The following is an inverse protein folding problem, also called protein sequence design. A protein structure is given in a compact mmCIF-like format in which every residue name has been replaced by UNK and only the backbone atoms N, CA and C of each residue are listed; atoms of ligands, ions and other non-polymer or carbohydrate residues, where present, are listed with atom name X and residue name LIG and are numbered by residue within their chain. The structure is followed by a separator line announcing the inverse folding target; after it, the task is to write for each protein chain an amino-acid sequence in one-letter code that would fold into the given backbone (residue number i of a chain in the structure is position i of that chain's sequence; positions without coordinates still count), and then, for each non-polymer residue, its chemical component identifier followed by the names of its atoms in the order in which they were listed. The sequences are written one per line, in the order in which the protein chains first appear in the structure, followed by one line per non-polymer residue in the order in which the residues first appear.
data_IF_744881613371
#
_entry.id   IF_744881613371
#
_cell.length_a   1.000
_cell.length_b   1.000
_cell.length_c   1.000
_cell.angle_alpha   90.00
_cell.angle_beta   90.00
_cell.angle_gamma   90.00
#
_symmetry.space_group_name_H-M   'P 1'
#
loop_
_entity.id
_entity.type
_entity.pdbx_description
1 polymer ?
#
# COMPACT_ATOMS: atom_id res chain seq x y z
N UNK A 1 -20.95 -6.44 -26.39
CA UNK A 1 -21.11 -7.09 -24.85
C UNK A 1 -19.99 -6.89 -24.08
N UNK A 2 -20.67 -6.69 -22.64
CA UNK A 2 -19.64 -5.78 -21.81
C UNK A 2 -18.26 -6.23 -21.45
N UNK A 3 -17.18 -5.28 -21.32
CA UNK A 3 -16.28 -5.16 -20.69
C UNK A 3 -15.82 -4.35 -19.82
N UNK A 4 -16.79 -3.98 -18.80
CA UNK A 4 -16.30 -2.89 -17.79
C UNK A 4 -14.87 -3.14 -17.35
N UNK A 5 -14.55 -1.59 -17.73
CA UNK A 5 -12.68 -1.64 -17.05
C UNK A 5 -12.75 -1.34 -15.68
N UNK A 6 -11.56 -1.52 -15.34
CA UNK A 6 -11.74 -1.07 -13.50
C UNK A 6 -11.45 0.34 -13.61
N UNK A 7 -12.40 1.76 -13.49
CA UNK A 7 -12.21 3.20 -13.35
C UNK A 7 -11.27 3.82 -12.59
N UNK A 8 -10.17 3.03 -12.77
CA UNK A 8 -9.11 3.71 -12.01
C UNK A 8 -7.51 4.02 -12.20
N UNK A 9 -7.50 4.00 -13.43
CA UNK A 9 -5.99 4.20 -14.26
C UNK A 9 -6.11 4.99 -15.24
N UNK A 10 -5.98 6.54 -14.87
CA UNK A 10 -5.26 7.27 -16.45
C UNK A 10 -5.19 9.08 -15.34
N UNK A 11 -4.47 9.05 -14.15
CA UNK A 11 -4.04 10.39 -14.14
C UNK A 11 -3.05 10.34 -13.51
N UNK A 12 -1.71 11.23 -14.26
CA UNK A 12 -0.47 11.66 -13.84
C UNK A 12 -0.84 12.10 -12.68
N UNK A 13 0.00 11.90 -11.68
CA UNK A 13 0.18 12.10 -10.41
C UNK A 13 0.58 13.54 -10.27
N UNK A 14 0.54 14.46 -10.94
CA UNK A 14 1.16 15.40 -10.85
C UNK A 14 0.74 16.85 -11.95
N UNK A 15 -0.48 16.85 -12.18
CA UNK A 15 -1.79 18.19 -12.76
C UNK A 15 -2.95 17.45 -12.37
N UNK A 16 -3.43 17.73 -11.38
CA UNK A 16 -5.19 17.89 -11.56
C UNK A 16 -5.44 18.22 -9.78
N UNK A 17 -6.07 19.31 -10.36
CA UNK A 17 -6.91 20.25 -8.89
C UNK A 17 -8.73 19.59 -8.59
N UNK A 18 -8.07 18.11 -8.52
CA UNK A 18 -9.34 17.02 -8.82
C UNK A 18 -9.21 16.85 -6.89
N UNK A 19 -8.19 15.95 -6.46
CA UNK A 19 -8.09 15.92 -5.34
C UNK A 19 -7.87 16.82 -4.21
N UNK A 20 -7.29 18.12 -4.60
CA UNK A 20 -8.13 19.70 -3.89
C UNK A 20 -9.41 19.60 -3.65
N UNK A 21 -10.14 19.82 -4.59
CA UNK A 21 -11.29 20.23 -4.51
C UNK A 21 -12.69 19.46 -3.31
N UNK A 22 -12.56 17.77 -3.50
CA UNK A 22 -12.94 16.89 -2.85
C UNK A 22 -12.72 16.66 -1.19
N UNK A 23 -11.56 16.70 -1.34
CA UNK A 23 -10.54 16.91 0.04
C UNK A 23 -10.78 17.59 0.79
N UNK A 24 -10.81 19.13 0.24
CA UNK A 24 -11.59 20.27 1.18
C UNK A 24 -12.57 20.50 1.51
N UNK A 25 -13.37 19.56 1.12
CA UNK A 25 -14.80 19.35 2.29
C UNK A 25 -15.09 18.55 3.61
N UNK A 26 -13.86 17.73 3.59
CA UNK A 26 -13.71 16.74 4.39
C UNK A 26 -12.58 17.26 5.13
N UNK A 27 -11.79 18.63 5.28
CA UNK A 27 -10.79 19.19 6.12
C UNK A 27 -11.12 19.73 7.19
N UNK A 28 -11.87 20.03 8.12
CA UNK A 28 -12.21 20.22 9.49
C UNK A 28 -11.60 19.41 10.15
N UNK A 29 -10.61 18.62 10.43
CA UNK A 29 -9.98 18.01 11.66
C UNK A 29 -9.10 18.04 11.13
N UNK A 30 -8.02 18.36 11.92
CA UNK A 30 -6.52 18.90 12.45
C UNK A 30 -6.06 17.64 12.34
N UNK A 31 -6.54 15.99 12.34
CA UNK A 31 -6.02 14.90 12.21
C UNK A 31 -5.95 14.39 10.64
N UNK A 32 -6.61 14.69 9.45
CA UNK A 32 -6.65 14.50 8.64
C UNK A 32 -5.46 15.38 7.54
N UNK A 33 -5.47 16.87 8.14
CA UNK A 33 -4.68 17.42 7.10
C UNK A 33 -2.73 16.71 7.29
N UNK A 34 -2.52 16.28 8.53
CA UNK A 34 -1.52 15.89 9.43
C UNK A 34 -1.10 14.34 8.49
N UNK A 35 -2.23 13.58 8.73
CA UNK A 35 -2.12 12.00 7.41
C UNK A 35 -1.52 12.59 6.50
N UNK A 36 -2.07 13.61 5.91
CA UNK A 36 -1.70 13.82 3.97
C UNK A 36 -0.29 14.34 4.09
N UNK A 37 0.12 15.38 5.11
CA UNK A 37 1.74 15.66 5.14
C UNK A 37 2.53 14.78 5.36
N UNK A 38 1.94 13.28 5.86
CA UNK A 38 3.16 12.36 6.20
C UNK A 38 2.94 11.56 4.79
N UNK A 39 1.85 11.48 4.05
CA UNK A 39 1.90 10.67 2.78
C UNK A 39 2.64 11.68 1.75
N UNK A 40 2.72 12.83 1.70
CA UNK A 40 3.38 13.72 0.79
C UNK A 40 5.10 13.45 1.05
N UNK A 41 5.10 13.14 2.51
CA UNK A 41 6.78 12.93 2.47
C UNK A 41 6.98 11.49 2.18
N UNK A 42 6.03 10.67 1.93
CA UNK A 42 5.99 9.47 1.78
C UNK A 42 6.26 9.24 0.22
N UNK A 43 5.54 10.26 -0.75
CA UNK A 43 5.75 9.94 -1.79
C UNK A 43 6.84 10.76 -2.62
N UNK A 44 7.80 12.03 -1.83
CA UNK A 44 8.39 12.08 -1.73
C UNK A 44 9.58 11.22 -1.85
N UNK A 45 9.84 10.88 -0.60
CA UNK A 45 10.88 9.33 -0.80
C UNK A 45 10.34 8.32 -1.67
N UNK A 46 9.03 8.16 -2.21
CA UNK A 46 9.31 6.98 -3.20
C UNK A 46 9.90 7.67 -4.51
N UNK A 47 9.76 8.63 -5.05
CA UNK A 47 10.05 9.67 -6.34
C UNK A 47 11.88 9.55 -6.05
N UNK A 48 12.15 9.92 -5.07
CA UNK A 48 13.82 9.86 -4.84
C UNK A 48 14.14 8.33 -4.98
N UNK A 49 13.66 7.28 -4.60
CA UNK A 49 14.31 5.79 -4.68
C UNK A 49 13.64 4.77 -5.75
N UNK A 50 13.53 6.17 -6.93
CA UNK A 50 12.92 5.52 -8.13
C UNK A 50 11.66 4.56 -8.05
N UNK A 51 10.85 4.32 -7.19
CA UNK A 51 9.78 2.99 -6.55
C UNK A 51 8.25 3.61 -7.32
N UNK A 52 7.89 5.06 -7.57
CA UNK A 52 6.97 5.55 -7.61
C UNK A 52 6.09 4.71 -8.16
N UNK A 53 6.75 4.13 -9.58
CA UNK A 53 6.24 3.45 -10.44
C UNK A 53 5.53 1.81 -10.10
N UNK A 54 6.10 1.30 -8.86
CA UNK A 54 5.31 0.16 -8.15
C UNK A 54 4.34 0.14 -7.05
N UNK A 55 4.30 1.35 -6.86
CA UNK A 55 3.12 1.75 -5.60
C UNK A 55 1.93 2.48 -6.42
N UNK A 56 0.99 1.96 -5.81
CA UNK A 56 -0.61 2.54 -6.02
C UNK A 56 -0.79 2.74 -5.36
N UNK A 57 -1.47 3.66 -4.76
CA UNK A 57 -2.51 4.70 -3.79
C UNK A 57 -3.96 3.75 -3.62
N UNK A 58 -4.32 3.62 -2.66
CA UNK A 58 -6.25 3.23 -2.96
C UNK A 58 -6.12 3.01 -1.42
N UNK A 59 -7.46 3.88 -1.09
CA UNK A 59 -8.15 4.31 -0.45
C UNK A 59 -9.21 3.03 0.48
N UNK A 60 -9.40 2.56 -0.68
CA UNK A 60 -10.12 0.79 -0.27
C UNK A 60 -9.50 0.15 0.70
N UNK A 61 -8.04 0.05 0.94
CA UNK A 61 -7.10 -0.54 1.60
C UNK A 61 -7.20 -0.40 3.01
N UNK A 62 -8.63 -1.19 4.00
CA UNK A 62 -8.21 -1.17 5.29
C UNK A 62 -8.23 -2.99 5.62
N UNK A 63 -7.44 -2.64 6.50
CA UNK A 63 -6.65 -4.27 7.07
C UNK A 63 -7.82 -4.21 8.43
N UNK A 64 -8.02 -5.53 8.50
CA UNK A 64 -9.02 -6.14 9.66
C UNK A 64 -8.14 -5.67 11.50
N UNK A 65 -7.12 -5.11 11.10
CA UNK A 65 -6.52 -4.85 12.24
C UNK A 65 -6.28 -3.50 13.38
N UNK A 66 -7.18 -2.93 13.96
CA UNK A 66 -7.02 -1.72 14.65
C UNK A 66 -6.17 -1.12 15.47
N UNK A 67 -4.49 -2.01 15.51
CA UNK A 67 -3.58 -1.41 15.96
C UNK A 67 -2.95 -0.46 14.60
N UNK A 68 -3.13 -0.48 14.02
CA UNK A 68 -2.34 0.16 12.72
C UNK A 68 -2.72 2.03 12.88
N UNK A 69 -2.05 2.75 12.85
CA UNK A 69 -1.65 4.40 13.49
C UNK A 69 -1.34 5.32 12.77
N UNK A 70 -1.31 4.61 11.15
CA UNK A 70 -0.78 5.56 10.44
C UNK A 70 -0.79 4.68 8.88
N UNK A 71 0.45 4.92 8.11
CA UNK A 71 0.33 3.82 6.52
C UNK A 71 0.42 2.66 7.08
N UNK A 72 -0.66 2.22 5.78
CA UNK A 72 -0.31 0.52 5.63
C UNK A 72 -0.33 0.32 4.64
N UNK A 73 0.42 -0.45 4.15
CA UNK A 73 0.57 -1.06 2.51
C UNK A 73 0.73 -2.27 2.65
N UNK A 74 0.77 -3.05 1.35
CA UNK A 74 0.33 -3.93 0.91
C UNK A 74 1.42 -4.39 -0.19
N UNK A 75 1.95 -5.68 -0.65
CA UNK A 75 2.66 -5.91 -2.03
C UNK A 75 1.99 -7.29 -2.39
N UNK A 76 1.36 -7.22 -3.52
CA UNK A 76 1.47 -8.27 -4.61
C UNK A 76 1.88 -8.29 -5.67
N UNK A 77 1.36 -9.69 -6.01
CA UNK A 77 1.89 -9.91 -7.02
C UNK A 77 1.90 -9.86 -8.39
N UNK A 78 2.39 -9.41 -9.73
CA UNK A 78 1.63 -8.85 -11.03
C UNK A 78 1.82 -9.89 -11.99
N UNK A 79 1.94 -11.43 -12.02
CA UNK A 79 2.19 -12.11 -12.71
C UNK A 79 0.76 -12.84 -13.26
N UNK A 80 0.54 -14.38 -13.56
CA UNK A 80 -0.08 -15.12 -14.09
C UNK A 80 -0.86 -15.86 -13.05
N UNK A 81 0.03 -15.80 -11.83
CA UNK A 81 -0.82 -16.16 -10.34
C UNK A 81 -1.21 -15.51 -9.85
N UNK A 82 -2.49 -15.20 -9.26
CA UNK A 82 -3.14 -14.79 -8.52
C UNK A 82 -2.80 -15.40 -7.08
N UNK A 83 -2.38 -15.52 -6.56
CA UNK A 83 -1.75 -15.82 -4.99
C UNK A 83 -2.40 -14.79 -3.57
N UNK A 84 -2.79 -13.48 -4.02
CA UNK A 84 -3.09 -12.68 -3.26
C UNK A 84 -1.97 -11.74 -2.37
N UNK A 85 -2.05 -11.18 -1.38
CA UNK A 85 -1.10 -10.31 -0.47
C UNK A 85 0.06 -11.35 -0.61
N UNK A 86 1.14 -11.30 -1.01
CA UNK A 86 2.57 -11.72 0.17
C UNK A 86 3.75 -11.33 0.63
N UNK A 87 3.14 -9.72 0.60
CA UNK A 87 3.75 -8.96 2.15
C UNK A 87 2.82 -8.04 2.54
N UNK A 88 2.84 -7.43 4.02
CA UNK A 88 1.88 -6.38 4.17
C UNK A 88 2.34 -5.97 5.60
N UNK A 89 2.41 -4.68 5.63
CA UNK A 89 2.88 -3.70 6.78
C UNK A 89 2.44 -2.42 7.13
N UNK A 90 3.44 -1.50 8.21
CA UNK A 90 2.41 -0.32 8.22
C UNK A 90 2.92 0.14 9.58
N UNK A 91 2.56 1.10 9.95
CA UNK A 91 2.85 2.27 11.33
C UNK A 91 1.77 1.47 12.22
N UNK A 92 2.14 1.37 13.71
CA UNK A 92 1.81 1.10 14.75
C UNK A 92 2.70 1.37 16.27
N UNK A 93 2.26 2.82 16.46
CA UNK A 93 3.07 3.80 17.27
C UNK A 93 2.75 3.20 18.68
N UNK A 94 1.36 2.34 18.85
CA UNK A 94 0.85 2.24 19.99
C UNK A 94 1.03 1.06 20.39
N UNK A 95 1.33 -0.24 19.54
CA UNK A 95 1.58 -1.70 20.00
C UNK A 95 2.47 -2.09 20.62
N UNK A 96 3.72 -1.15 20.92
CA UNK A 96 4.72 -2.05 21.56
C UNK A 96 4.30 -1.85 23.08
N UNK A 97 3.79 -0.30 23.31
CA UNK A 97 3.30 0.63 24.55
C UNK A 97 2.11 -0.30 25.06
N UNK A 98 1.61 -1.27 24.50
CA UNK A 98 0.88 -2.30 25.00
C UNK A 98 1.37 -2.98 26.28
N UNK A 99 2.66 -3.23 25.60
CA UNK A 99 3.72 -4.92 25.87
C UNK A 99 5.38 -4.34 27.13
N UNK A 100 4.82 -2.74 26.83
CA UNK A 100 5.53 -2.33 27.98
C UNK A 100 5.73 -0.84 28.89
N UNK A 101 6.15 -0.09 29.07
CA UNK A 101 6.35 1.28 29.78
C UNK A 101 6.57 2.63 28.91
N UNK A 102 6.67 2.42 27.94
CA UNK A 102 6.74 3.35 26.85
C UNK A 102 7.06 3.31 25.71
N UNK A 103 5.73 4.60 25.35
CA UNK A 103 5.54 4.40 23.91
C UNK A 103 6.76 4.26 22.81
N UNK A 104 6.95 3.69 21.56
CA UNK A 104 7.61 3.67 20.68
C UNK A 104 6.87 3.21 19.34
N UNK A 105 7.19 4.37 18.91
CA UNK A 105 7.10 4.42 17.50
C UNK A 105 7.58 3.63 16.31
N UNK A 106 6.43 2.43 15.63
CA UNK A 106 7.16 1.35 15.35
C UNK A 106 6.38 1.48 13.54
N UNK A 107 7.10 1.12 12.78
CA UNK A 107 6.83 0.34 11.25
C UNK A 107 7.50 -1.13 11.12
N UNK A 108 6.36 -1.62 10.44
CA UNK A 108 7.04 -3.04 9.69
C UNK A 108 6.71 -3.53 8.36
N UNK A 109 7.20 -4.76 8.56
CA UNK A 109 6.57 -5.79 7.26
C UNK A 109 6.49 -7.09 7.53
N UNK A 110 5.92 -7.98 6.83
CA UNK A 110 5.53 -9.44 7.09
C UNK A 110 5.28 -10.03 5.96
N UNK A 111 6.25 -10.67 5.26
CA UNK A 111 6.47 -11.75 4.12
C UNK A 111 5.55 -12.73 4.31
N UNK A 112 4.38 -13.46 3.01
CA UNK A 112 3.75 -14.54 3.64
C UNK A 112 4.75 -15.53 2.74
N UNK A 113 6.29 -16.17 3.26
CA UNK A 113 6.76 -17.10 2.76
C UNK A 113 5.72 -18.09 1.87
N UNK A 114 4.99 -18.88 2.61
CA UNK A 114 4.10 -20.06 1.61
C UNK A 114 4.04 -18.98 0.08
N UNK A 115 3.15 -17.99 0.39
CA UNK A 115 3.38 -17.81 -1.42
C UNK A 115 4.15 -17.19 -1.97
N UNK A 116 5.19 -16.72 -1.38
CA UNK A 116 6.43 -16.81 -2.24
C UNK A 116 6.84 -18.01 -3.27
N UNK A 117 6.96 -19.16 -2.02
CA UNK A 117 7.47 -20.49 -2.50
C UNK A 117 6.30 -20.50 -3.61
N UNK A 118 4.96 -20.55 -3.48
CA UNK A 118 4.38 -20.78 -4.24
C UNK A 118 4.02 -20.24 -5.73
N UNK A 119 4.35 -19.34 -5.68
CA UNK A 119 5.01 -17.74 -6.92
C UNK A 119 6.72 -18.64 -7.65
N UNK A 120 6.91 -18.83 -6.58
CA UNK A 120 8.37 -19.44 -7.17
C UNK A 120 8.35 -20.63 -8.24
N UNK A 121 7.68 -21.58 -7.49
CA UNK A 121 7.22 -23.01 -8.28
C UNK A 121 6.71 -22.30 -9.42
N UNK A 122 5.81 -21.80 -9.65
CA UNK A 122 4.89 -21.68 -10.97
C UNK A 122 5.71 -21.03 -11.75
N UNK A 123 6.19 -19.74 -11.40
CA UNK A 123 7.47 -19.26 -12.44
C UNK A 123 8.62 -19.92 -13.01
N UNK A 124 8.52 -20.61 -12.17
CA UNK A 124 9.72 -22.30 -12.62
C UNK A 124 9.19 -23.01 -13.34
N UNK A 125 7.55 -23.45 -13.63
CA UNK A 125 7.04 -24.60 -14.54
C UNK A 125 6.45 -23.80 -15.73
N UNK A 126 6.34 -22.37 -15.74
CA UNK A 126 6.26 -21.83 -16.34
C UNK A 126 7.16 -21.40 -17.85
N UNK A 127 8.20 -21.34 -16.42
CA UNK A 127 9.67 -21.50 -17.66
C UNK A 127 9.95 -22.68 -19.00
N UNK A 128 10.20 -23.81 -17.90
CA UNK A 128 10.25 -24.96 -18.27
C UNK A 128 8.71 -25.50 -19.41
N UNK A 129 7.71 -24.96 -19.51
CA UNK A 129 6.95 -25.64 -20.72
C UNK A 129 7.25 -24.48 -21.73
N UNK A 130 8.05 -23.66 -21.74
CA UNK A 130 8.22 -22.94 -22.63
C UNK A 130 9.70 -23.28 -23.73
N UNK A 131 10.55 -24.19 -22.90
CA UNK A 131 11.27 -25.09 -23.63
C UNK A 131 11.22 -25.81 -24.48
#
# INVERSE_FOLDING_TARGET
MNRALPLCALFPVHSSPFLQNSFLAASSSVQVCRYLDELDILFEALDHSKCISKVVFDLSLARGLDYYTGVIYQAVFKGTTQVGSIAAGGRYDNLIGMFGTKQVPAVGVSLGIERVFAIMEQVQKDTNQVR
#
